data_IF_887062717926
#
_entry.id   IF_887062717926
#
_cell.length_a   1.000
_cell.length_b   1.000
_cell.length_c   1.000
_cell.angle_alpha   90.00
_cell.angle_beta   90.00
_cell.angle_gamma   90.00
#
_symmetry.space_group_name_H-M   'P 1'
#
loop_
_entity.id
_entity.type
_entity.pdbx_description
1 polymer ?
#
# COMPACT_ATOMS: atom_id res chain seq x y z
N UNK A 1 11.32 0.33 3.90
CA UNK A 1 10.61 -0.05 3.43
C UNK A 1 9.73 0.77 2.29
N UNK A 2 9.59 0.72 1.12
CA UNK A 2 8.50 1.55 0.02
C UNK A 2 8.28 0.78 -0.84
N UNK A 3 6.77 1.37 -1.45
CA UNK A 3 6.21 0.49 -2.58
C UNK A 3 6.12 -0.75 -2.17
N UNK A 4 5.66 -0.98 -1.23
CA UNK A 4 5.81 -2.66 -1.03
C UNK A 4 4.18 -2.95 -0.67
N UNK A 5 3.76 -4.55 -1.19
CA UNK A 5 2.83 -5.01 -0.69
C UNK A 5 3.01 -6.32 0.31
N UNK A 6 2.75 -5.77 1.65
CA UNK A 6 3.02 -7.15 3.06
C UNK A 6 1.96 -7.60 2.97
N UNK A 7 1.30 -8.97 2.88
CA UNK A 7 0.47 -9.63 2.85
C UNK A 7 0.67 -11.65 2.78
N UNK A 8 -0.53 -11.89 3.45
CA UNK A 8 -0.17 -13.09 3.59
C UNK A 8 0.37 -13.97 4.88
N UNK A 9 1.21 -12.91 5.64
CA UNK A 9 2.12 -13.25 6.40
C UNK A 9 1.08 -13.62 8.08
N UNK A 10 1.68 -14.52 8.54
CA UNK A 10 1.23 -14.83 10.27
C UNK A 10 2.12 -14.43 11.36
N UNK A 11 1.76 -13.99 12.14
CA UNK A 11 2.76 -13.67 13.33
C UNK A 11 1.96 -13.62 14.71
N UNK A 12 2.65 -13.80 16.02
CA UNK A 12 1.75 -13.56 17.25
C UNK A 12 1.34 -12.09 17.56
N UNK A 13 2.53 -11.54 16.90
CA UNK A 13 2.27 -9.68 16.85
C UNK A 13 2.47 -9.07 16.04
N UNK A 14 1.59 -8.71 15.04
CA UNK A 14 1.33 -8.28 14.03
C UNK A 14 1.87 -8.86 12.79
N UNK A 15 1.13 -9.68 12.27
CA UNK A 15 1.65 -10.61 11.01
C UNK A 15 2.34 -10.04 9.87
N UNK A 16 1.78 -8.56 9.61
CA UNK A 16 2.51 -8.20 8.66
C UNK A 16 3.70 -7.10 8.66
N UNK A 17 3.94 -6.34 9.92
CA UNK A 17 4.63 -5.60 10.76
C UNK A 17 4.51 -5.53 12.29
N UNK A 18 5.85 -6.08 12.91
CA UNK A 18 6.16 -5.87 14.10
C UNK A 18 7.15 -4.41 14.60
N UNK A 19 6.53 -3.44 14.68
CA UNK A 19 7.36 -2.37 14.84
C UNK A 19 8.50 -2.29 16.41
N UNK A 20 9.08 -2.16 16.64
CA UNK A 20 10.32 -2.02 17.47
C UNK A 20 10.83 -0.23 17.71
N UNK A 21 10.85 -0.07 18.96
CA UNK A 21 10.95 1.44 18.83
C UNK A 21 12.20 1.56 19.26
N UNK A 22 13.39 0.47 19.88
CA UNK A 22 14.67 0.35 19.75
C UNK A 22 15.50 0.22 18.59
N UNK A 23 15.21 0.37 17.49
CA UNK A 23 15.84 0.60 16.08
C UNK A 23 15.51 2.06 15.95
N UNK A 24 17.02 2.85 15.30
CA UNK A 24 16.52 3.83 14.42
C UNK A 24 16.10 3.86 12.84
N UNK A 25 14.38 3.78 13.24
CA UNK A 25 13.59 3.44 12.48
C UNK A 25 14.15 3.97 10.87
N UNK A 26 14.36 2.99 9.90
CA UNK A 26 14.05 3.10 8.54
C UNK A 26 12.86 3.17 8.05
N UNK A 27 12.27 4.77 7.77
CA UNK A 27 10.90 4.94 7.46
C UNK A 27 10.44 4.10 6.20
N UNK A 28 9.62 4.23 6.49
CA UNK A 28 8.05 2.95 6.03
C UNK A 28 7.48 4.23 4.89
N UNK A 29 7.33 3.90 3.92
CA UNK A 29 6.12 4.71 2.98
C UNK A 29 5.68 4.14 1.82
N UNK A 30 4.66 4.47 1.51
CA UNK A 30 3.83 4.59 -0.06
C UNK A 30 3.25 2.69 0.20
N UNK A 31 3.54 2.03 1.26
CA UNK A 31 2.79 0.80 1.43
C UNK A 31 1.52 0.19 1.48
N UNK A 32 1.02 -0.98 0.86
CA UNK A 32 -0.19 -1.74 1.13
C UNK A 32 0.64 -2.62 2.32
N UNK A 33 -0.49 -2.76 3.71
CA UNK A 33 -0.10 -3.83 4.49
C UNK A 33 -1.47 -4.50 4.52
N UNK A 34 -2.22 -5.56 4.53
CA UNK A 34 -2.87 -6.10 4.55
C UNK A 34 -3.25 -7.45 4.20
N UNK A 35 -3.62 -8.45 4.89
CA UNK A 35 -4.66 -9.40 4.59
C UNK A 35 -3.44 -10.97 5.51
N UNK A 36 -3.23 -9.79 6.53
CA UNK A 36 -2.16 -10.53 7.73
C UNK A 36 -2.83 -11.21 8.47
N UNK A 37 -2.21 -12.06 9.11
CA UNK A 37 -2.97 -12.93 9.91
C UNK A 37 -2.43 -12.69 11.76
N UNK A 38 -3.08 -12.48 12.69
CA UNK A 38 -2.11 -12.47 13.97
C UNK A 38 -3.44 -13.12 15.37
N UNK A 39 -2.65 -13.69 16.35
CA UNK A 39 -3.59 -13.82 17.53
C UNK A 39 -3.35 -12.20 18.19
N UNK A 40 -2.48 -11.83 18.17
CA UNK A 40 -2.86 -10.54 18.92
C UNK A 40 -3.79 -9.20 18.34
N UNK A 41 -3.73 -7.94 18.41
CA UNK A 41 -5.18 -7.32 18.31
C UNK A 41 -4.96 -6.69 16.84
N UNK A 42 -4.00 -6.60 16.47
CA UNK A 42 -3.99 -5.92 14.90
C UNK A 42 -2.69 -6.91 13.90
N UNK A 43 -3.51 -7.56 12.95
CA UNK A 43 -3.06 -8.43 12.14
C UNK A 43 -1.87 -7.39 11.00
N UNK A 44 -1.82 -6.38 10.95
CA UNK A 44 -1.04 -5.45 9.81
C UNK A 44 -0.19 -4.78 10.83
N UNK A 45 0.33 -4.41 11.77
CA UNK A 45 0.61 -3.95 12.80
C UNK A 45 0.78 -3.93 14.13
N UNK A 46 1.59 -4.13 14.47
CA UNK A 46 1.99 -4.31 16.47
C UNK A 46 3.07 -3.01 16.31
N UNK A 47 3.06 -2.28 17.63
CA UNK A 47 4.08 -1.48 18.09
C UNK A 47 3.06 0.18 17.95
N UNK A 48 3.89 1.25 18.71
CA UNK A 48 3.66 2.17 18.19
C UNK A 48 4.57 2.93 16.49
N UNK A 49 3.58 2.93 15.56
CA UNK A 49 4.78 3.75 14.49
C UNK A 49 4.99 4.75 14.51
N UNK A 50 5.91 5.39 13.84
CA UNK A 50 6.73 6.49 14.13
C UNK A 50 5.90 7.41 13.05
N UNK A 51 6.38 8.41 12.97
CA UNK A 51 6.27 9.70 12.21
C UNK A 51 6.73 9.47 10.83
N UNK A 52 7.63 8.19 10.65
CA UNK A 52 8.56 7.96 9.59
C UNK A 52 7.73 7.09 9.29
N UNK A 53 6.54 6.78 9.56
CA UNK A 53 5.75 5.98 8.50
C UNK A 53 4.63 6.65 7.81
N UNK A 54 4.86 6.49 6.42
CA UNK A 54 3.71 7.48 5.91
C UNK A 54 3.35 7.24 4.88
N UNK A 55 1.44 7.53 4.55
CA UNK A 55 1.06 7.02 3.47
C UNK A 55 0.78 5.15 3.26
N UNK A 56 0.07 4.64 4.49
CA UNK A 56 0.12 3.38 4.31
C UNK A 56 -1.48 2.77 4.57
N UNK A 57 -1.75 1.87 3.49
CA UNK A 57 -2.89 1.13 3.56
C UNK A 57 -2.97 -0.07 4.28
N UNK A 58 -3.76 0.26 5.23
CA UNK A 58 -3.75 -1.27 6.49
C UNK A 58 -5.33 -1.26 7.11
N UNK A 59 -5.59 -1.85 7.71
CA UNK A 59 -6.64 -2.48 8.78
C UNK A 59 -7.19 -1.29 9.56
N UNK A 60 -6.15 -0.38 10.07
CA UNK A 60 -6.01 0.60 10.94
C UNK A 60 -5.26 1.35 10.64
N UNK A 61 -5.38 2.93 11.22
CA UNK A 61 -4.51 4.26 10.07
C UNK A 61 -3.23 4.06 11.26
N UNK A 62 -2.02 4.26 10.19
CA UNK A 62 -0.89 4.14 10.96
C UNK A 62 -0.30 5.34 10.51
N UNK A 63 0.60 5.69 11.36
CA UNK A 63 1.88 6.81 10.82
C UNK A 63 1.03 8.28 10.42
N UNK A 64 1.46 8.47 8.93
CA UNK A 64 1.10 9.94 8.86
C UNK A 64 0.47 9.50 7.21
N UNK A 65 -0.33 9.91 7.50
CA UNK A 65 -1.07 10.12 6.01
C UNK A 65 -1.19 11.50 5.46
N UNK A 66 -0.46 11.53 4.54
CA UNK A 66 -0.63 13.35 3.49
C UNK A 66 -1.36 13.05 2.48
N UNK A 67 -2.58 11.84 2.47
CA UNK A 67 -3.02 11.41 0.55
C UNK A 67 -4.20 12.50 0.93
N UNK A 68 -4.60 12.67 2.23
CA UNK A 68 -6.19 13.19 2.54
C UNK A 68 -7.66 12.36 2.31
N UNK A 69 -7.18 10.95 1.45
CA UNK A 69 -7.85 9.42 1.77
C UNK A 69 -7.65 8.61 2.92
N UNK A 70 -8.83 7.91 2.90
CA UNK A 70 -9.21 7.16 3.89
C UNK A 70 -8.12 6.00 3.91
N UNK A 71 -6.78 5.73 3.81
CA UNK A 71 -6.23 4.27 3.85
C UNK A 71 -6.00 3.34 4.61
N UNK A 72 -7.64 3.22 5.87
CA UNK A 72 -7.75 2.26 6.31
C UNK A 72 -8.79 1.49 5.42
N UNK A 73 -9.44 1.80 4.79
CA UNK A 73 -10.24 1.20 3.54
C UNK A 73 -9.77 -0.18 2.81
N UNK A 74 -10.48 -0.91 2.49
CA UNK A 74 -10.26 -2.07 1.30
C UNK A 74 -9.40 -1.93 0.66
N UNK A 75 -8.13 -2.15 0.02
CA UNK A 75 -7.26 -1.92 -1.31
C UNK A 75 -8.03 -2.26 -2.67
N UNK A 76 -8.70 -3.15 -2.46
CA UNK A 76 -9.99 -3.64 -3.81
C UNK A 76 -8.46 -4.29 -4.77
N UNK A 77 -8.06 -5.57 -3.94
CA UNK A 77 -6.90 -6.16 -4.69
C UNK A 77 -7.88 -6.85 -6.19
N UNK A 78 -7.50 -7.18 -7.29
CA UNK A 78 -8.29 -8.00 -8.02
C UNK A 78 -8.50 -9.60 -7.73
N UNK A 79 -7.64 -10.36 -7.30
CA UNK A 79 -7.99 -11.69 -6.47
C UNK A 79 -6.78 -11.84 -5.60
N UNK A 80 -6.50 -11.74 -4.21
CA UNK A 80 -5.55 -11.46 -3.49
C UNK A 80 -5.30 -13.00 -2.54
N UNK A 81 -6.20 -14.03 -3.10
CA UNK A 81 -6.50 -15.54 -2.98
C UNK A 81 -5.17 -16.23 -3.65
N UNK A 82 -5.19 -15.73 -4.82
CA UNK A 82 -5.09 -16.38 -6.31
C UNK A 82 -3.54 -15.59 -6.44
N UNK A 83 -2.92 -14.75 -5.25
CA UNK A 83 -1.73 -13.71 -5.57
C UNK A 83 -2.01 -12.73 -6.60
N UNK A 84 -2.99 -12.02 -6.55
CA UNK A 84 -3.20 -11.21 -7.87
C UNK A 84 -3.51 -9.91 -6.89
N UNK A 85 -2.51 -9.10 -6.30
CA UNK A 85 -2.25 -7.93 -5.81
C UNK A 85 -2.62 -6.82 -6.55
N UNK A 86 -2.48 -6.47 -7.60
CA UNK A 86 -2.87 -5.83 -8.57
C UNK A 86 -4.14 -5.04 -8.03
N UNK A 87 -4.40 -3.47 -8.28
CA UNK A 87 -5.68 -2.59 -7.39
C UNK A 87 -6.55 -2.94 -8.95
N UNK A 88 -7.99 -2.63 -8.29
CA UNK A 88 -8.65 -1.86 -9.49
C UNK A 88 -9.05 -0.60 -9.33
N UNK A 89 -9.63 -0.05 -10.30
CA UNK A 89 -9.91 1.22 -10.72
C UNK A 89 -10.69 1.91 -9.76
N UNK A 90 -11.36 1.41 -8.46
CA UNK A 90 -11.70 2.05 -7.21
C UNK A 90 -11.61 2.03 -6.04
N UNK A 91 -9.94 1.62 -6.03
CA UNK A 91 -9.14 1.39 -5.12
C UNK A 91 -8.98 2.95 -4.30
N UNK A 92 -8.92 2.68 -2.88
CA UNK A 92 -8.94 4.12 -2.72
C UNK A 92 -7.05 4.32 -2.57
N UNK A 93 -6.04 3.07 -2.54
CA UNK A 93 -5.29 3.13 -2.86
C UNK A 93 -4.29 3.30 -3.91
N UNK A 94 -5.21 3.92 -4.86
CA UNK A 94 -4.35 4.55 -6.23
C UNK A 94 -4.16 5.68 -6.01
N UNK A 95 -2.75 6.50 -6.65
CA UNK A 95 -2.27 7.51 -6.87
C UNK A 95 -2.10 8.30 -5.95
N UNK A 96 -1.81 7.82 -4.92
CA UNK A 96 -1.45 7.76 -3.09
C UNK A 96 0.04 8.18 -2.70
N UNK A 97 0.54 7.41 -3.92
CA UNK A 97 2.26 7.37 -3.25
C UNK A 97 2.98 9.24 -3.56
N UNK A 98 3.73 9.59 -2.83
CA UNK A 98 3.93 10.84 -2.45
C UNK A 98 6.32 10.30 -2.48
N UNK A 99 6.34 9.25 -1.75
CA UNK A 99 7.78 8.87 -1.89
C UNK A 99 8.28 8.77 -3.15
N UNK A 100 9.82 9.17 -3.14
CA UNK A 100 10.36 8.67 -4.47
C UNK A 100 10.27 6.99 -4.65
N UNK A 101 10.44 6.25 -5.74
CA UNK A 101 10.25 4.89 -6.15
C UNK A 101 11.52 4.60 -5.50
N UNK A 102 11.37 3.32 -5.30
CA UNK A 102 13.12 2.49 -5.28
C UNK A 102 13.85 2.32 -6.45
N UNK A 103 12.74 2.40 -7.24
CA UNK A 103 12.81 1.44 -8.74
C UNK A 103 12.12 1.99 -10.11
N UNK A 104 12.57 2.48 -11.01
CA UNK A 104 11.76 3.34 -12.02
C UNK A 104 10.36 2.34 -12.31
N UNK A 105 10.32 0.88 -12.59
CA UNK A 105 9.23 0.07 -12.43
C UNK A 105 8.92 -0.84 -11.28
N UNK A 106 7.57 -1.28 -11.52
CA UNK A 106 6.88 -1.82 -11.06
C UNK A 106 7.04 -3.35 -10.72
N UNK A 107 6.75 -3.92 -9.87
CA UNK A 107 6.58 -5.27 -10.26
C UNK A 107 6.33 -6.09 -11.87
N UNK A 108 5.36 -5.43 -12.40
CA UNK A 108 4.88 -5.77 -13.82
C UNK A 108 6.03 -5.44 -14.86
N UNK A 109 7.26 -4.89 -13.86
CA UNK A 109 8.08 -4.24 -15.14
C UNK A 109 7.76 -2.75 -15.98
N UNK A 110 6.31 -2.51 -15.15
CA UNK A 110 5.41 -1.14 -15.88
C UNK A 110 6.25 -0.12 -15.22
N UNK A 111 6.27 0.99 -15.90
CA UNK A 111 6.20 2.44 -15.37
C UNK A 111 5.93 2.67 -14.14
N UNK A 112 6.08 2.76 -12.76
CA UNK A 112 5.78 3.63 -12.00
C UNK A 112 4.22 4.50 -11.18
N UNK A 113 5.28 5.56 -12.28
CA UNK A 113 4.40 6.51 -11.92
C UNK A 113 3.32 6.72 -13.66
N UNK A 114 2.06 6.54 -13.03
CA UNK A 114 1.09 6.67 -14.19
C UNK A 114 -0.38 7.15 -13.70
N UNK A 115 -0.47 8.28 -14.63
CA UNK A 115 -1.49 9.46 -13.89
C UNK A 115 -0.96 10.38 -13.32
N UNK A 116 -1.54 10.80 -12.15
CA UNK A 116 -0.90 12.06 -11.45
C UNK A 116 0.05 11.85 -10.44
N UNK A 117 0.14 10.27 -9.56
CA UNK A 117 0.67 10.27 -8.55
C UNK A 117 0.77 8.52 -8.65
N UNK A 118 2.29 7.58 -8.13
CA UNK A 118 2.20 6.34 -8.06
C UNK A 118 1.33 5.84 -7.21
N UNK A 119 0.71 4.76 -7.38
CA UNK A 119 0.26 3.72 -6.35
C UNK A 119 0.50 3.44 -5.22
N UNK A 120 -0.21 3.43 -4.24
CA UNK A 120 0.62 2.26 -2.79
C UNK A 120 0.84 0.91 -3.47
N UNK A 121 1.98 0.73 -2.61
CA UNK A 121 2.88 -1.25 -3.02
C UNK A 121 3.45 -1.19 -3.88
N UNK A 122 3.68 -1.77 -4.56
CA UNK A 122 4.28 -2.95 -5.52
C UNK A 122 3.84 -2.86 -6.85
N UNK A 123 2.55 -2.64 -7.44
CA UNK A 123 2.23 -2.67 -8.54
C UNK A 123 1.92 -1.17 -8.96
N UNK A 124 1.42 -1.33 -10.29
CA UNK A 124 1.21 0.47 -10.59
C UNK A 124 -0.09 0.15 -11.73
N UNK A 125 -1.71 0.87 -11.24
CA UNK A 125 -2.63 0.58 -12.16
C UNK A 125 -2.61 1.28 -13.09
N UNK A 126 -2.13 0.47 -14.60
CA UNK A 126 -1.59 0.88 -15.58
C UNK A 126 -3.58 0.78 -16.31
N UNK A 127 -4.20 1.53 -15.78
CA UNK A 127 -5.51 1.82 -16.07
C UNK A 127 -5.46 2.76 -17.71
N UNK A 128 -5.03 2.42 -18.75
CA UNK A 128 -5.47 3.45 -20.15
C UNK A 128 -6.93 3.89 -20.04
N UNK A 129 -6.83 5.15 -19.61
CA UNK A 129 -8.47 5.48 -19.83
C UNK A 129 -8.33 5.16 -21.03
N UNK A 130 -9.84 4.64 -21.57
CA UNK A 130 -10.35 4.54 -22.67
C UNK A 130 -11.67 5.52 -22.22
N UNK A 131 -10.79 6.58 -23.23
CA UNK A 131 -10.96 8.11 -23.56
C UNK A 131 -12.55 7.75 -24.48
N UNK A 132 -14.12 7.28 -24.37
CA UNK A 132 -15.37 7.40 -24.82
C UNK A 132 -15.16 8.51 -25.08
N UNK A 133 -14.97 9.54 -26.56
CA UNK A 133 -14.86 10.34 -27.27
C UNK A 133 -16.58 10.17 -27.59
N UNK A 134 -17.71 10.91 -26.89
CA UNK A 134 -19.21 10.64 -27.31
C UNK A 134 -19.07 11.92 -28.17
N UNK A 135 -18.93 12.16 -29.26
CA UNK A 135 -19.39 13.23 -30.46
C UNK A 135 -20.62 12.94 -30.32
N UNK A 136 -21.57 13.90 -30.23
CA UNK A 136 -23.27 14.09 -30.68
C UNK A 136 -23.38 14.49 -32.18
#
# INVERSE_FOLDING_TARGET
>A
IRNCTITGNVGSDGGGLNWQSSYPAQGMCDCIIRGNITTGTNPDLSGTPSTKVTNVCSSVAIGVNTTGRDLTQDPGFKAPQQGNYRLRLSSPCRDCAWGVPPTQVDLDGNPRLFGKRMDLGCYELNARSAMIFLVR
#
